data_IF_311487815325
#
_entry.id   IF_311487815325
#
_cell.length_a   1.000
_cell.length_b   1.000
_cell.length_c   1.000
_cell.angle_alpha   90.00
_cell.angle_beta   90.00
_cell.angle_gamma   90.00
#
_symmetry.space_group_name_H-M   'P 1'
#
loop_
_entity.id
_entity.type
_entity.pdbx_description
1 polymer ?
#
# COMPACT_ATOMS: atom_id res chain seq x y z
N UNK A 1 -16.33 -11.49 -35.89
CA UNK A 1 -16.21 -11.96 -34.48
C UNK A 1 -17.03 -12.13 -33.19
N UNK A 2 -17.40 -13.56 -33.06
CA UNK A 2 -18.59 -13.76 -32.42
C UNK A 2 -18.14 -13.54 -31.03
N UNK A 3 -19.06 -13.46 -30.02
CA UNK A 3 -18.51 -13.00 -28.46
C UNK A 3 -17.96 -14.11 -28.05
N UNK A 4 -18.38 -15.47 -28.12
CA UNK A 4 -17.28 -16.65 -27.95
C UNK A 4 -15.70 -16.38 -28.40
N UNK A 5 -15.81 -15.88 -29.13
CA UNK A 5 -14.26 -15.86 -29.87
C UNK A 5 -13.76 -14.83 -29.47
N UNK A 6 -14.22 -13.88 -29.14
CA UNK A 6 -13.33 -12.17 -28.38
C UNK A 6 -13.38 -13.03 -26.71
N UNK A 7 -14.25 -13.62 -26.16
CA UNK A 7 -14.29 -14.34 -24.86
C UNK A 7 -12.84 -15.19 -24.57
N UNK A 8 -12.62 -16.13 -25.72
CA UNK A 8 -11.32 -16.96 -25.83
C UNK A 8 -9.96 -15.92 -25.90
N UNK A 9 -10.25 -15.12 -27.36
CA UNK A 9 -9.21 -14.50 -27.39
C UNK A 9 -8.34 -13.42 -25.93
N UNK A 10 -9.38 -12.74 -25.70
CA UNK A 10 -9.00 -11.85 -23.75
C UNK A 10 -8.92 -13.03 -22.95
N UNK A 11 -9.07 -14.50 -22.86
CA UNK A 11 -8.97 -15.20 -22.08
C UNK A 11 -6.98 -15.83 -22.07
N UNK A 12 -7.21 -16.08 -23.39
CA UNK A 12 -5.37 -16.65 -23.83
C UNK A 12 -4.65 -15.40 -23.72
N UNK A 13 -5.24 -13.73 -23.85
CA UNK A 13 -4.36 -12.67 -23.77
C UNK A 13 -3.95 -12.78 -22.02
N UNK A 14 -4.47 -12.83 -20.99
CA UNK A 14 -4.96 -12.85 -19.95
C UNK A 14 -3.98 -13.99 -19.36
N UNK A 15 -3.80 -14.83 -19.62
CA UNK A 15 -3.09 -16.11 -19.13
C UNK A 15 -1.83 -15.74 -18.43
N UNK A 16 -1.46 -14.48 -18.48
CA UNK A 16 -0.43 -14.05 -17.66
C UNK A 16 -0.45 -13.17 -16.74
N UNK A 17 -1.84 -12.61 -16.66
CA UNK A 17 -2.16 -11.36 -15.51
C UNK A 17 -2.12 -11.89 -14.33
N UNK A 18 -1.67 -11.06 -13.43
CA UNK A 18 -2.22 -11.51 -12.04
C UNK A 18 -2.77 -10.75 -11.09
N UNK A 19 -4.18 -10.87 -9.90
CA UNK A 19 -4.37 -10.09 -9.35
C UNK A 19 -4.30 -10.32 -7.95
N UNK A 20 -4.63 -9.49 -6.81
CA UNK A 20 -4.17 -9.57 -5.39
C UNK A 20 -5.52 -9.91 -4.69
N UNK A 21 -4.98 -10.82 -3.44
CA UNK A 21 -6.03 -11.41 -2.79
C UNK A 21 -5.12 -10.67 -1.17
N UNK A 22 -6.28 -10.08 -0.30
CA UNK A 22 -5.95 -10.13 1.13
C UNK A 22 -7.21 -10.29 1.67
N UNK A 23 -6.83 -10.39 3.00
CA UNK A 23 -7.64 -10.95 4.25
C UNK A 23 -8.33 -9.82 4.41
N UNK A 24 -9.79 -10.06 4.90
CA UNK A 24 -10.27 -8.87 5.72
C UNK A 24 -10.49 -7.50 5.31
N UNK A 25 -10.63 -6.45 5.94
CA UNK A 25 -10.70 -5.23 5.88
C UNK A 25 -8.72 -5.02 6.06
N UNK A 26 -8.68 -3.73 5.27
CA UNK A 26 -7.51 -3.30 5.33
C UNK A 26 -7.27 -1.77 5.64
N UNK A 27 -6.07 -1.12 5.29
CA UNK A 27 -6.15 0.17 5.79
C UNK A 27 -5.17 0.70 4.35
N UNK A 28 -5.37 1.49 3.13
CA UNK A 28 -4.49 1.79 2.87
C UNK A 28 -4.08 3.35 3.26
N UNK A 29 -2.75 3.51 3.82
CA UNK A 29 -2.03 4.98 3.90
C UNK A 29 -1.37 5.52 2.76
N UNK A 30 -1.24 6.65 2.06
CA UNK A 30 -0.54 7.47 1.44
C UNK A 30 -0.25 8.87 2.81
N UNK A 31 1.62 8.55 1.76
CA UNK A 31 2.43 9.82 2.73
C UNK A 31 3.11 10.13 1.71
N UNK A 32 3.55 11.27 1.72
CA UNK A 32 4.23 12.52 0.93
C UNK A 32 4.84 13.74 1.51
N UNK A 33 5.39 14.20 0.93
CA UNK A 33 5.97 14.99 0.71
C UNK A 33 6.61 16.48 -0.06
N UNK A 34 6.44 17.41 -0.29
CA UNK A 34 6.54 18.77 -1.34
C UNK A 34 8.10 18.93 -1.07
N UNK A 35 8.44 18.36 -2.11
CA UNK A 35 10.09 18.07 -2.60
C UNK A 35 10.48 20.02 -3.43
N UNK A 36 11.25 20.32 -2.40
CA UNK A 36 12.21 21.60 -2.73
C UNK A 36 13.66 20.98 -3.61
N UNK A 37 13.58 21.27 -4.82
CA UNK A 37 14.44 20.52 -5.51
C UNK A 37 15.72 21.53 -5.65
N UNK A 38 15.23 23.04 -5.16
CA UNK A 38 16.64 23.78 -4.70
C UNK A 38 17.28 24.09 -3.53
N UNK A 39 16.48 23.00 -2.51
CA UNK A 39 17.43 22.94 -1.35
C UNK A 39 17.34 21.42 -1.01
N UNK A 40 17.30 20.81 -1.71
CA UNK A 40 17.57 18.94 -1.09
C UNK A 40 18.11 18.67 0.14
N UNK A 41 19.25 19.17 0.57
CA UNK A 41 19.90 19.19 1.75
C UNK A 41 18.75 19.77 2.89
N UNK A 42 17.93 20.66 2.79
CA UNK A 42 16.77 21.25 3.64
C UNK A 42 16.12 20.33 3.46
N UNK A 43 15.53 19.93 2.66
CA UNK A 43 14.17 18.99 2.25
C UNK A 43 14.79 17.83 3.16
N UNK A 44 15.79 16.75 2.73
CA UNK A 44 16.19 15.38 3.57
C UNK A 44 16.18 16.22 5.07
N UNK A 45 16.68 16.92 5.38
CA UNK A 45 16.73 17.28 7.34
C UNK A 45 15.24 17.53 7.83
N UNK A 46 14.27 18.16 7.34
CA UNK A 46 13.57 17.97 7.60
C UNK A 46 12.41 16.82 7.91
N UNK A 47 12.46 16.05 6.58
CA UNK A 47 12.05 15.00 6.57
C UNK A 47 12.62 14.22 7.20
N UNK A 48 13.42 14.50 8.72
CA UNK A 48 13.96 13.34 9.55
C UNK A 48 15.00 12.87 9.14
N UNK A 49 15.44 12.92 7.63
CA UNK A 49 17.27 12.29 7.75
C UNK A 49 17.00 11.04 7.55
N UNK A 50 17.95 10.65 7.83
CA UNK A 50 18.18 8.96 8.55
C UNK A 50 16.90 8.08 9.52
N UNK A 51 16.67 9.46 10.15
CA UNK A 51 15.35 8.57 10.63
C UNK A 51 14.15 8.79 10.70
N UNK A 52 13.74 9.45 8.99
CA UNK A 52 12.67 9.45 8.57
C UNK A 52 11.97 8.14 8.32
N UNK A 53 11.12 8.21 6.72
CA UNK A 53 10.45 7.19 6.85
C UNK A 53 11.10 6.02 6.51
N UNK A 54 12.13 5.73 5.92
CA UNK A 54 12.93 4.63 5.64
C UNK A 54 13.18 4.12 7.07
N UNK A 55 13.40 4.87 7.31
CA UNK A 55 13.77 3.85 8.72
C UNK A 55 12.87 3.66 9.61
N UNK A 56 11.65 4.16 9.34
CA UNK A 56 10.32 3.55 10.33
C UNK A 56 9.97 2.59 9.64
N UNK A 57 9.78 2.37 8.08
CA UNK A 57 9.25 1.39 7.46
C UNK A 57 10.15 0.46 7.83
N UNK A 58 11.49 0.27 7.82
CA UNK A 58 12.38 -0.86 8.49
C UNK A 58 12.32 -0.97 9.80
N UNK A 59 11.67 -0.32 10.51
CA UNK A 59 11.00 -0.66 11.92
C UNK A 59 10.59 -1.43 12.26
N UNK A 60 9.09 -1.31 11.56
CA UNK A 60 7.65 -1.49 10.98
C UNK A 60 7.84 -3.02 10.12
N UNK A 61 8.78 -3.13 9.53
CA UNK A 61 9.14 -4.50 8.50
C UNK A 61 9.68 -5.62 9.83
N UNK A 62 10.92 -5.18 10.55
CA UNK A 62 11.02 -6.42 11.47
C UNK A 62 10.15 -6.35 12.63
N UNK A 63 8.98 -5.86 12.88
CA UNK A 63 7.92 -5.77 14.12
C UNK A 63 6.34 -6.42 13.13
N UNK A 64 6.08 -7.31 12.30
CA UNK A 64 4.54 -7.71 11.72
C UNK A 64 3.58 -7.35 12.97
N UNK A 65 3.86 -7.90 14.06
CA UNK A 65 2.74 -7.41 15.05
C UNK A 65 2.07 -5.77 15.12
N UNK A 66 3.20 -4.69 14.53
CA UNK A 66 2.49 -3.43 14.82
C UNK A 66 1.49 -3.21 13.47
N UNK A 67 1.26 -4.17 12.61
CA UNK A 67 0.40 -4.17 11.95
C UNK A 67 0.41 -3.62 9.71
N UNK A 68 1.63 -3.41 10.10
CA UNK A 68 2.41 -2.88 8.45
C UNK A 68 2.41 -4.49 7.64
N UNK A 69 1.67 -4.25 7.39
CA UNK A 69 1.37 -5.58 6.00
C UNK A 69 2.31 -5.60 4.53
N UNK A 70 2.86 -4.28 4.62
CA UNK A 70 3.52 -4.15 3.22
C UNK A 70 3.66 -2.45 3.02
N UNK A 71 4.81 -2.15 2.16
CA UNK A 71 4.59 -0.85 1.33
C UNK A 71 5.43 -1.09 -0.18
N UNK A 72 5.49 0.32 -0.62
CA UNK A 72 5.83 0.59 -1.81
C UNK A 72 6.53 1.96 -1.54
N UNK A 73 7.79 2.25 -2.08
CA UNK A 73 8.38 3.37 -2.55
C UNK A 73 8.37 3.91 -3.42
N UNK A 74 7.54 5.22 -3.92
CA UNK A 74 7.35 5.80 -4.99
C UNK A 74 7.71 6.96 -4.60
N UNK A 75 8.40 7.99 -5.27
CA UNK A 75 8.55 9.36 -5.33
C UNK A 75 7.38 10.24 -6.31
N UNK A 76 6.66 10.99 -5.69
CA UNK A 76 7.26 11.60 -4.23
C UNK A 76 6.53 10.91 -2.75
N UNK A 77 5.72 9.67 -3.24
CA UNK A 77 4.70 9.04 -2.46
C UNK A 77 5.08 7.57 -2.16
N UNK A 78 4.98 7.29 -0.84
CA UNK A 78 5.35 5.96 -0.37
C UNK A 78 3.30 5.39 -0.38
N UNK A 79 2.94 4.51 -0.67
CA UNK A 79 2.01 3.78 -0.38
C UNK A 79 2.43 2.61 0.58
N UNK A 80 1.64 2.39 1.58
CA UNK A 80 1.54 1.29 3.31
C UNK A 80 0.14 0.76 3.17
N UNK A 81 0.39 -0.21 3.45
CA UNK A 81 -0.98 -1.42 3.74
C UNK A 81 -0.65 -1.84 4.86
N UNK A 82 -2.05 -1.31 5.56
CA UNK A 82 -1.81 -1.66 7.18
C UNK A 82 -3.18 -2.59 7.08
N UNK A 83 -3.05 -3.52 8.40
CA UNK A 83 -4.09 -4.33 8.99
C UNK A 83 -5.40 -3.83 9.43
N UNK A 84 -4.96 -3.10 10.23
CA UNK A 84 -6.15 -1.72 10.17
C UNK A 84 -5.99 -1.35 10.99
N UNK A 85 -7.06 0.81 10.64
CA UNK A 85 -6.51 1.63 11.25
C UNK A 85 -5.69 1.58 12.94
N UNK A 86 -6.80 1.29 13.67
CA UNK A 86 -6.13 0.95 14.93
C UNK A 86 -4.87 0.47 15.08
N UNK A 87 -4.35 -0.10 14.47
CA UNK A 87 -2.50 -0.83 14.48
C UNK A 87 -1.60 0.51 13.67
N UNK A 88 -2.23 1.11 12.91
CA UNK A 88 -1.82 2.42 12.24
C UNK A 88 -1.45 3.41 13.40
N UNK A 89 -2.80 3.83 13.90
CA UNK A 89 -2.94 5.11 14.86
C UNK A 89 -2.25 4.41 15.66
N UNK A 90 -1.97 3.01 16.19
CA UNK A 90 -1.28 2.74 17.60
C UNK A 90 0.33 2.75 17.38
N UNK A 91 0.77 2.75 16.45
CA UNK A 91 2.01 3.20 15.58
C UNK A 91 2.34 4.33 15.97
N UNK A 92 1.45 5.45 15.19
CA UNK A 92 1.70 6.62 14.96
C UNK A 92 1.37 7.81 17.09
N UNK A 93 1.00 6.67 17.22
CA UNK A 93 1.26 7.60 19.11
C UNK A 93 1.96 6.74 19.81
N UNK A 94 2.64 5.49 19.72
CA UNK A 94 3.19 5.12 20.61
C UNK A 94 4.85 5.97 20.46
N UNK A 95 5.01 5.74 22.31
CA UNK A 95 6.07 6.90 22.34
C UNK A 95 7.23 5.93 22.35
N UNK A 96 7.34 4.74 22.60
CA UNK A 96 8.57 3.75 22.08
C UNK A 96 8.39 3.72 20.23
N UNK A 97 7.68 3.91 19.64
CA UNK A 97 8.02 3.88 18.48
C UNK A 97 8.70 5.40 17.71
N UNK A 98 9.11 4.52 16.84
CA UNK A 98 10.06 6.43 16.11
C UNK A 98 9.02 7.32 15.50
N UNK A 99 7.98 7.05 15.36
CA UNK A 99 7.31 7.86 14.42
C UNK A 99 6.84 9.33 15.41
N UNK A 100 5.80 9.49 16.69
CA UNK A 100 6.02 10.40 17.48
C UNK A 100 7.19 11.43 17.31
N UNK A 101 8.21 10.93 17.70
CA UNK A 101 9.63 11.60 17.65
C UNK A 101 9.79 12.36 16.49
N UNK A 102 9.72 11.78 15.70
CA UNK A 102 10.25 12.31 14.30
C UNK A 102 9.22 13.10 13.88
N UNK A 103 7.78 13.29 14.32
CA UNK A 103 7.04 14.03 14.09
C UNK A 103 7.04 15.43 14.75
N UNK A 104 7.14 15.25 15.89
CA UNK A 104 7.54 16.43 17.27
C UNK A 104 8.81 16.94 16.61
N UNK A 105 9.61 16.38 15.83
CA UNK A 105 11.07 16.83 15.81
C UNK A 105 10.59 18.05 14.13
N UNK A 106 9.80 17.58 13.45
CA UNK A 106 9.59 18.02 11.89
C UNK A 106 9.01 19.18 12.15
N UNK A 107 8.07 19.73 13.45
CA UNK A 107 7.41 20.79 13.70
C UNK A 107 8.50 21.46 14.64
N UNK A 108 9.04 20.93 15.64
CA UNK A 108 10.53 21.54 16.51
C UNK A 108 11.01 23.12 15.50
N UNK A 109 11.57 22.01 13.81
CA UNK A 109 11.91 22.73 13.30
C UNK A 109 11.83 24.13 12.17
N UNK A 110 10.32 24.38 12.38
CA UNK A 110 10.09 25.39 11.47
C UNK A 110 10.01 25.00 10.38
N UNK A 111 9.84 23.39 9.62
CA UNK A 111 10.00 22.89 8.67
C UNK A 111 9.39 23.52 7.30
N UNK A 112 10.17 23.88 6.42
CA UNK A 112 9.37 24.51 5.27
C UNK A 112 8.89 23.56 4.61
N UNK A 113 9.40 22.16 4.17
CA UNK A 113 9.12 20.97 3.36
C UNK A 113 7.32 20.49 4.24
N UNK A 114 7.00 20.75 3.35
CA UNK A 114 5.50 19.98 3.29
C UNK A 114 5.30 18.67 3.56
N UNK A 115 4.39 18.19 4.07
CA UNK A 115 3.95 17.22 4.18
C UNK A 115 2.69 16.87 4.08
N UNK A 116 2.31 15.69 3.32
CA UNK A 116 0.65 15.23 3.18
C UNK A 116 0.65 13.93 3.74
N UNK A 117 -0.91 13.24 3.80
CA UNK A 117 -1.05 11.86 3.62
C UNK A 117 -2.69 11.78 4.04
N UNK A 118 -2.76 10.96 3.52
CA UNK A 118 -4.50 9.93 3.41
C UNK A 118 -4.22 8.73 3.55
N UNK A 119 -5.56 8.29 4.46
CA UNK A 119 -6.17 7.24 4.80
C UNK A 119 -7.22 6.61 4.27
N UNK A 120 -7.13 5.50 3.63
CA UNK A 120 -8.57 4.76 3.46
C UNK A 120 -8.86 3.69 4.31
N UNK A 121 -9.95 3.35 4.76
CA UNK A 121 -10.73 2.02 5.03
C UNK A 121 -11.15 1.40 3.58
N UNK A 122 -10.68 0.21 3.51
CA UNK A 122 -10.70 -0.82 2.75
C UNK A 122 -11.39 -2.08 2.95
N UNK A 123 -12.73 -1.86 2.81
CA UNK A 123 -13.68 -3.26 3.06
C UNK A 123 -13.01 -3.84 2.08
N UNK A 124 -13.11 -5.48 2.81
CA UNK A 124 -12.63 -7.06 2.28
C UNK A 124 -13.45 -6.84 0.94
N UNK A 125 -13.06 -7.49 -0.27
CA UNK A 125 -13.50 -7.65 -1.62
C UNK A 125 -14.12 -6.21 -2.17
N UNK A 126 -13.89 -4.63 -1.46
CA UNK A 126 -14.27 -3.13 -2.38
C UNK A 126 -12.89 -2.62 -2.66
N UNK A 127 -12.33 -3.42 -3.06
CA UNK A 127 -10.77 -3.57 -4.23
C UNK A 127 -10.48 -4.19 -5.18
N UNK A 128 -9.91 -3.93 -6.20
CA UNK A 128 -9.89 -4.66 -7.59
C UNK A 128 -8.31 -4.53 -7.94
N UNK A 129 -7.50 -5.21 -8.18
CA UNK A 129 -5.83 -5.00 -9.01
C UNK A 129 -5.35 -5.58 -9.93
N UNK A 130 -4.95 -5.36 -11.26
CA UNK A 130 -3.84 -6.11 -11.96
C UNK A 130 -2.65 -6.09 -11.97
N UNK A 131 -1.85 -7.36 -12.23
CA UNK A 131 -0.37 -7.34 -12.62
C UNK A 131 -0.28 -7.42 -13.49
N UNK A 132 0.22 -7.13 -14.74
CA UNK A 132 1.27 -7.78 -16.25
C UNK A 132 2.63 -7.74 -16.10
N UNK A 133 3.44 -8.80 -16.06
CA UNK A 133 5.01 -8.25 -16.60
C UNK A 133 5.98 -7.66 -15.70
N UNK A 134 5.47 -7.79 -14.47
CA UNK A 134 6.03 -6.79 -13.14
C UNK A 134 6.49 -7.99 -12.33
N UNK A 135 6.87 -7.46 -11.19
CA UNK A 135 7.43 -8.68 -9.53
C UNK A 135 6.10 -8.26 -8.75
N UNK A 136 5.84 -9.16 -7.63
CA UNK A 136 5.07 -8.69 -6.98
C UNK A 136 4.77 -6.56 -6.07
N UNK A 137 3.76 -6.32 -6.00
CA UNK A 137 4.25 -4.60 -6.14
C UNK A 137 2.66 -4.62 -5.53
N UNK A 138 3.04 -3.50 -4.58
CA UNK A 138 1.65 -3.00 -4.00
C UNK A 138 0.75 -4.07 -2.99
N UNK A 139 -0.41 -3.61 -3.47
CA UNK A 139 -1.20 -4.66 -2.54
C UNK A 139 -1.22 -6.21 -2.91
N UNK A 140 -0.34 -6.75 -3.94
CA UNK A 140 0.01 -8.07 -3.98
C UNK A 140 0.88 -8.30 -3.51
N UNK A 141 2.18 -7.20 -3.05
CA UNK A 141 3.22 -7.92 -2.45
C UNK A 141 2.53 -7.92 -0.60
N UNK A 142 1.20 -6.80 -0.85
CA UNK A 142 1.12 -6.77 0.75
C UNK A 142 0.03 -8.05 1.32
N UNK A 143 -0.52 -8.65 0.04
CA UNK A 143 -1.01 -9.84 0.61
C UNK A 143 -0.64 -10.62 -0.56
N UNK A 144 -1.77 -11.57 -1.23
CA UNK A 144 -1.17 -12.46 -2.40
C UNK A 144 -1.71 -12.26 -3.28
N UNK A 145 -0.59 -12.70 -4.48
CA UNK A 145 -0.52 -12.76 -6.21
C UNK A 145 -1.20 -14.16 -6.36
N UNK A 146 -2.30 -13.85 -7.09
CA UNK A 146 -3.15 -14.88 -7.83
C UNK A 146 -3.57 -14.74 -9.15
N UNK A 147 -3.48 -15.76 -10.31
CA UNK A 147 -3.83 -15.69 -11.41
C UNK A 147 -5.08 -15.05 -11.61
N UNK A 148 -5.20 -14.65 -12.68
CA UNK A 148 -6.54 -13.29 -12.71
C UNK A 148 -7.41 -14.10 -13.50
N UNK A 149 -7.34 -15.35 -14.08
CA UNK A 149 -8.25 -16.26 -14.31
C UNK A 149 -9.98 -15.35 -15.17
N UNK A 150 -10.61 -15.66 -15.12
CA UNK A 150 -11.91 -15.20 -16.22
C UNK A 150 -12.04 -13.84 -15.35
N UNK A 151 -11.57 -13.27 -15.01
CA UNK A 151 -11.98 -11.68 -14.11
C UNK A 151 -11.57 -11.26 -15.20
N UNK A 152 -11.79 -10.92 -16.11
CA UNK A 152 -11.25 -10.25 -17.31
C UNK A 152 -11.22 -8.81 -16.92
N UNK A 153 -12.83 -8.07 -16.79
CA UNK A 153 -13.74 -6.92 -16.26
C UNK A 153 -13.04 -6.36 -14.54
N UNK A 154 -12.94 -5.08 -14.69
CA UNK A 154 -12.47 -4.77 -13.13
C UNK A 154 -14.13 -5.06 -12.34
N UNK A 155 -15.34 -4.66 -12.81
CA UNK A 155 -16.28 -5.24 -11.59
C UNK A 155 -15.96 -7.02 -11.58
N UNK A 156 -15.82 -7.91 -12.06
CA UNK A 156 -15.94 -9.25 -11.93
C UNK A 156 -14.94 -9.17 -11.16
N UNK A 157 -13.75 -8.42 -10.59
CA UNK A 157 -12.77 -8.59 -9.51
C UNK A 157 -13.27 -8.08 -8.27
N UNK A 158 -14.23 -7.09 -8.54
CA UNK A 158 -14.85 -6.83 -7.19
C UNK A 158 -15.65 -7.54 -6.33
N UNK A 159 -15.29 -7.90 -5.28
CA UNK A 159 -16.08 -8.79 -4.73
C UNK A 159 -15.62 -10.33 -4.71
N UNK A 160 -13.92 -10.37 -5.25
CA UNK A 160 -13.78 -11.72 -5.36
C UNK A 160 -13.28 -12.17 -4.07
N UNK A 161 -12.84 -11.55 -2.88
CA UNK A 161 -11.73 -11.99 -1.88
C UNK A 161 -13.40 -12.28 -1.08
N UNK A 162 -14.68 -11.84 -0.64
CA UNK A 162 -15.23 -12.39 0.02
C UNK A 162 -15.90 -13.73 0.02
N UNK A 163 -15.29 -14.14 -0.82
CA UNK A 163 -15.69 -15.96 -0.89
C UNK A 163 -14.71 -16.22 -0.58
N UNK A 164 -14.36 -16.77 0.78
CA UNK A 164 -13.83 -17.99 1.19
C UNK A 164 -15.45 -18.96 1.44
N UNK A 165 -15.28 -19.98 0.64
CA UNK A 165 -16.29 -21.04 0.65
C UNK A 165 -15.81 -21.54 2.52
N UNK A 166 -16.91 -21.55 3.48
CA UNK A 166 -16.97 -22.32 4.71
C UNK A 166 -16.86 -23.53 4.05
N UNK A 167 -16.07 -24.29 4.26
CA UNK A 167 -15.75 -26.30 4.09
C UNK A 167 -16.71 -26.57 4.83
N UNK A 168 -17.92 -27.28 4.37
CA UNK A 168 -18.73 -28.02 5.21
C UNK A 168 -18.38 -29.37 5.50
#
# INVERSE_FOLDING_TARGET
MTLGEYEKEVAMSTTHLRTAEIEGDFVVFLIGARWDLRHPVRTFRDLGGRRGMTHMLRYLSERPEKGLLGYTMGFPVIVQYWRSFEHLEAFARDRDDPHLAAWRNYYRRNAETGIWHETYLVRAGEYEAVYGHMPEYGLGKAGRTVPLGDASSARRRLGRVARTPVAT
#
